data_IF_744987095049
#
_entry.id   IF_744987095049
#
_cell.length_a   1.000
_cell.length_b   1.000
_cell.length_c   1.000
_cell.angle_alpha   90.00
_cell.angle_beta   90.00
_cell.angle_gamma   90.00
#
_symmetry.space_group_name_H-M   'P 1'
#
loop_
_entity.id
_entity.type
_entity.pdbx_description
1 polymer ?
#
# COMPACT_ATOMS: atom_id res chain seq x y z
N UNK A 1 -28.23 1.14 -12.78
CA UNK A 1 -29.41 1.75 -12.14
C UNK A 1 -30.02 0.86 -10.86
N UNK A 2 -30.10 -0.43 -11.14
CA UNK A 2 -30.43 -1.11 -9.80
C UNK A 2 -29.88 -1.09 -8.53
N UNK A 3 -28.31 -1.27 -8.57
CA UNK A 3 -27.32 -1.35 -7.48
C UNK A 3 -27.26 0.15 -7.17
N UNK A 4 -27.28 1.21 -7.74
CA UNK A 4 -27.44 2.46 -7.66
C UNK A 4 -28.65 3.19 -6.50
N UNK A 5 -29.51 2.17 -7.14
CA UNK A 5 -31.29 2.48 -6.30
C UNK A 5 -30.94 1.30 -4.88
N UNK A 6 -30.05 0.12 -5.08
CA UNK A 6 -29.87 -0.45 -3.23
C UNK A 6 -28.61 0.44 -2.63
N UNK A 7 -28.00 1.17 -3.56
CA UNK A 7 -27.37 1.87 -2.32
C UNK A 7 -27.60 3.17 -1.63
N UNK A 8 -29.02 3.58 -2.36
CA UNK A 8 -29.60 4.64 -1.55
C UNK A 8 -30.69 4.07 -0.61
N UNK A 9 -31.34 2.84 -0.82
CA UNK A 9 -31.92 2.59 -0.12
C UNK A 9 -31.08 1.91 1.15
N UNK A 10 -29.44 1.21 1.48
CA UNK A 10 -28.62 1.31 2.46
C UNK A 10 -28.66 2.25 3.11
N UNK A 11 -28.50 3.51 2.37
CA UNK A 11 -28.34 4.87 3.04
C UNK A 11 -29.10 5.44 3.82
N UNK A 12 -30.44 5.24 3.14
CA UNK A 12 -31.77 5.41 4.25
C UNK A 12 -32.10 4.77 4.67
N UNK A 13 -32.22 2.97 5.00
CA UNK A 13 -32.20 2.18 6.04
C UNK A 13 -31.68 1.96 6.87
N UNK A 14 -30.08 2.15 6.32
CA UNK A 14 -29.00 2.28 7.42
C UNK A 14 -29.31 0.32 8.43
N UNK A 15 -29.42 0.02 9.94
CA UNK A 15 -29.59 -0.89 10.43
C UNK A 15 -30.53 -2.03 9.86
N UNK A 16 -32.03 -1.14 9.46
CA UNK A 16 -32.94 -1.79 9.05
C UNK A 16 -32.98 -2.68 7.89
N UNK A 17 -32.00 -2.34 6.77
CA UNK A 17 -31.69 -2.51 5.53
C UNK A 17 -30.92 -4.15 5.60
N UNK A 18 -30.35 -4.46 6.93
CA UNK A 18 -29.51 -6.04 6.72
C UNK A 18 -30.68 -6.77 6.93
N UNK A 19 -31.54 -6.78 7.20
CA UNK A 19 -32.40 -7.97 6.60
C UNK A 19 -31.66 -8.87 5.27
N UNK A 20 -32.04 -7.53 4.37
CA UNK A 20 -32.38 -7.61 2.73
C UNK A 20 -30.62 -8.43 2.17
N UNK A 21 -29.74 -7.98 3.34
CA UNK A 21 -28.04 -8.39 2.74
C UNK A 21 -28.18 -10.03 2.12
N UNK A 22 -29.08 -11.00 3.11
CA UNK A 22 -28.76 -11.85 2.67
C UNK A 22 -29.00 -12.25 1.06
N UNK A 23 -29.43 -12.04 0.47
CA UNK A 23 -29.99 -12.03 -0.63
C UNK A 23 -29.28 -10.70 -1.57
N UNK A 24 -29.20 -9.74 -1.23
CA UNK A 24 -28.24 -8.82 -2.09
C UNK A 24 -26.73 -9.10 -1.97
N UNK A 25 -26.14 -9.75 -1.07
CA UNK A 25 -24.38 -9.73 -1.11
C UNK A 25 -24.35 -10.64 -2.23
N UNK A 26 -24.55 -11.80 -2.29
CA UNK A 26 -24.25 -13.13 -2.98
C UNK A 26 -24.55 -12.37 -4.27
N UNK A 27 -25.62 -11.48 -4.93
CA UNK A 27 -25.82 -11.39 -6.05
C UNK A 27 -24.66 -9.81 -6.44
N UNK A 28 -24.53 -9.22 -5.33
CA UNK A 28 -23.23 -8.24 -5.74
C UNK A 28 -22.06 -8.99 -5.33
N UNK A 29 -21.79 -10.27 -5.42
CA UNK A 29 -20.29 -10.87 -5.46
C UNK A 29 -20.27 -11.58 -7.11
N UNK A 30 -21.23 -12.10 -7.15
CA UNK A 30 -21.28 -12.48 -8.55
C UNK A 30 -20.76 -11.44 -9.73
N UNK A 31 -21.06 -9.99 -9.37
CA UNK A 31 -20.97 -9.09 -10.47
C UNK A 31 -19.94 -8.30 -9.95
N UNK A 32 -18.76 -8.98 -8.80
CA UNK A 32 -17.62 -8.72 -9.08
C UNK A 32 -16.70 -9.72 -9.28
N UNK A 33 -16.85 -10.89 -9.52
CA UNK A 33 -16.33 -11.53 -9.97
C UNK A 33 -15.54 -11.85 -11.56
N UNK A 34 -13.97 -11.27 -11.57
CA UNK A 34 -13.63 -11.00 -12.58
C UNK A 34 -14.00 -11.61 -13.71
N UNK A 35 -14.38 -11.20 -14.69
CA UNK A 35 -14.37 -11.87 -16.28
C UNK A 35 -12.77 -12.45 -17.03
N UNK A 36 -12.74 -13.65 -16.97
CA UNK A 36 -11.43 -14.35 -17.32
C UNK A 36 -10.25 -13.41 -16.47
N UNK A 37 -9.62 -14.32 -15.84
CA UNK A 37 -8.45 -14.40 -15.11
C UNK A 37 -8.07 -15.27 -15.86
N UNK A 38 -7.63 -15.23 -16.86
CA UNK A 38 -6.79 -15.59 -17.90
C UNK A 38 -4.98 -16.17 -17.54
N UNK A 39 -4.66 -16.89 -16.86
CA UNK A 39 -3.56 -17.44 -16.46
C UNK A 39 -1.99 -16.83 -16.57
N UNK A 40 -2.25 -15.13 -16.45
CA UNK A 40 -0.88 -14.65 -15.82
C UNK A 40 -0.78 -14.77 -14.19
N UNK A 41 -0.23 -15.90 -14.05
CA UNK A 41 0.07 -15.97 -12.45
C UNK A 41 0.62 -14.44 -11.88
N UNK A 42 0.46 -14.23 -10.74
CA UNK A 42 0.66 -13.08 -9.83
C UNK A 42 2.12 -12.99 -9.73
N UNK A 43 2.84 -12.20 -9.44
CA UNK A 43 4.53 -12.00 -9.11
C UNK A 43 4.28 -12.83 -7.68
N UNK A 44 4.60 -13.65 -7.15
CA UNK A 44 4.57 -14.88 -5.81
C UNK A 44 3.94 -13.89 -5.08
N UNK A 45 4.23 -12.87 -4.70
CA UNK A 45 3.24 -11.62 -3.53
C UNK A 45 2.69 -10.79 -4.12
N UNK A 46 2.36 -10.43 -5.21
CA UNK A 46 1.26 -9.46 -5.85
C UNK A 46 0.17 -9.95 -6.31
N UNK A 47 -1.31 -9.89 -6.02
CA UNK A 47 -2.06 -10.26 -6.47
C UNK A 47 -2.81 -9.52 -7.05
N UNK A 48 -2.55 -8.18 -6.77
CA UNK A 48 -3.06 -7.20 -7.47
C UNK A 48 -2.42 -7.34 -8.70
N UNK A 49 -2.93 -7.98 -10.30
CA UNK A 49 -2.63 -8.12 -11.21
C UNK A 49 -3.11 -7.19 -12.00
N UNK A 50 -2.50 -6.30 -12.91
CA UNK A 50 -2.86 -5.27 -14.09
C UNK A 50 -4.19 -5.82 -14.90
N UNK A 51 -6.01 -5.67 -14.85
CA UNK A 51 -6.85 -6.24 -15.15
C UNK A 51 -6.61 -6.31 -16.96
N UNK A 52 -6.03 -7.39 -17.49
CA UNK A 52 -6.10 -7.51 -18.61
C UNK A 52 -6.82 -6.49 -19.55
N UNK A 53 -6.64 -5.84 -19.49
CA UNK A 53 -7.80 -4.96 -20.87
C UNK A 53 -8.28 -6.02 -21.81
N UNK A 54 -9.41 -6.96 -22.26
CA UNK A 54 -9.84 -8.21 -22.75
C UNK A 54 -9.61 -7.15 -24.27
N UNK A 55 -8.29 -7.48 -24.91
CA UNK A 55 -8.15 -6.89 -26.22
C UNK A 55 -9.11 -6.70 -27.39
N UNK A 56 -10.04 -7.41 -27.22
CA UNK A 56 -11.12 -7.35 -27.95
C UNK A 56 -12.78 -6.24 -27.65
N UNK A 57 -12.60 -5.69 -26.58
CA UNK A 57 -13.39 -4.55 -25.95
C UNK A 57 -13.06 -3.23 -26.67
N UNK A 58 -14.25 -2.83 -26.77
CA UNK A 58 -14.04 -1.44 -27.69
C UNK A 58 -14.13 -0.24 -26.40
N UNK A 59 -13.80 0.75 -26.22
CA UNK A 59 -13.41 2.00 -25.44
C UNK A 59 -14.88 2.40 -24.59
N UNK A 60 -15.66 1.96 -25.48
CA UNK A 60 -17.12 2.30 -24.80
C UNK A 60 -17.62 1.47 -23.86
N UNK A 61 -17.35 -0.35 -24.47
CA UNK A 61 -17.65 -1.44 -23.27
C UNK A 61 -16.98 -1.32 -22.44
N UNK A 62 -15.66 -1.05 -22.61
CA UNK A 62 -14.57 -1.17 -21.11
C UNK A 62 -15.08 0.10 -20.48
N UNK A 63 -15.40 1.39 -20.84
CA UNK A 63 -16.00 2.77 -19.72
C UNK A 63 -17.41 2.09 -19.17
N UNK A 64 -17.99 1.64 -19.95
CA UNK A 64 -18.94 0.69 -19.34
C UNK A 64 -19.51 0.02 -18.40
N UNK A 65 -18.39 -0.93 -18.34
CA UNK A 65 -17.86 -2.28 -17.61
C UNK A 65 -17.12 -1.58 -15.88
N UNK A 66 -16.92 -0.71 -16.44
CA UNK A 66 -15.80 -0.07 -15.10
C UNK A 66 -16.95 1.01 -14.24
N UNK A 67 -17.76 1.40 -14.83
CA UNK A 67 -18.73 2.19 -14.22
C UNK A 67 -19.31 1.54 -13.69
N UNK A 68 -20.03 0.33 -14.24
CA UNK A 68 -20.95 -0.72 -13.39
C UNK A 68 -20.23 -1.20 -12.28
N UNK A 69 -18.91 -1.74 -12.54
CA UNK A 69 -17.79 -2.60 -11.43
C UNK A 69 -17.72 -1.09 -10.48
N UNK A 70 -17.36 0.03 -10.68
CA UNK A 70 -17.34 0.77 -9.71
C UNK A 70 -19.02 1.11 -9.03
N UNK A 71 -19.74 1.46 -9.81
CA UNK A 71 -20.84 1.35 -8.98
C UNK A 71 -21.40 0.29 -7.57
N UNK A 72 -20.71 -0.91 -8.37
CA UNK A 72 -21.12 -2.39 -7.23
C UNK A 72 -19.95 -2.18 -6.09
N UNK A 73 -19.23 -2.00 -6.64
CA UNK A 73 -18.21 -1.51 -5.29
C UNK A 73 -18.29 -0.25 -4.45
N UNK A 74 -19.07 0.74 -5.05
CA UNK A 74 -19.35 2.18 -3.77
C UNK A 74 -20.78 1.63 -3.04
N UNK A 75 -22.08 0.46 -3.69
CA UNK A 75 -22.81 0.42 -3.05
C UNK A 75 -22.41 -1.01 -1.97
N UNK A 76 -20.99 -1.92 -2.00
CA UNK A 76 -20.87 -2.19 -1.18
C UNK A 76 -20.19 -1.58 0.01
N UNK A 77 -19.51 -0.60 -0.48
CA UNK A 77 -18.73 0.01 0.67
C UNK A 77 -20.09 1.10 1.58
N UNK A 78 -20.74 1.08 0.68
CA UNK A 78 -21.96 1.85 1.62
C UNK A 78 -22.74 0.78 2.36
N UNK A 79 -22.76 -0.51 2.08
CA UNK A 79 -23.43 -1.20 2.77
C UNK A 79 -22.63 -1.73 4.09
N UNK A 80 -21.12 -1.92 3.80
CA UNK A 80 -19.94 -1.71 4.99
C UNK A 80 -19.96 -0.59 5.61
N UNK A 81 -20.24 0.19 5.64
CA UNK A 81 -20.45 1.93 6.27
C UNK A 81 -21.83 1.99 7.23
N UNK A 82 -22.88 1.50 6.71
CA UNK A 82 -24.45 1.42 7.27
C UNK A 82 -24.50 -0.17 7.96
N UNK A 83 -24.13 -0.75 7.06
CA UNK A 83 -24.31 -2.24 8.54
C UNK A 83 -23.17 -2.71 8.60
N UNK A 84 -22.28 -2.11 9.57
CA UNK A 84 -20.82 -3.31 10.00
C UNK A 84 -21.16 -4.07 10.31
N UNK A 85 -22.51 -4.68 10.87
CA UNK A 85 -22.57 -6.04 11.37
C UNK A 85 -22.25 -7.06 10.55
N UNK A 86 -21.98 -7.05 8.71
CA UNK A 86 -22.10 -7.59 7.93
C UNK A 86 -20.84 -8.22 7.99
N UNK A 87 -19.74 -8.04 8.63
CA UNK A 87 -18.45 -7.91 8.82
C UNK A 87 -17.83 -8.74 9.78
N UNK A 88 -19.20 -8.28 10.93
CA UNK A 88 -18.34 -8.32 12.42
C UNK A 88 -19.37 -9.79 12.96
N UNK A 89 -20.69 -9.92 12.65
CA UNK A 89 -21.52 -10.29 13.18
C UNK A 89 -21.83 -11.69 13.03
N UNK A 90 -21.76 -13.19 13.96
CA UNK A 90 -22.20 -14.43 13.96
C UNK A 90 -23.33 -14.12 13.80
N UNK A 91 -24.16 -13.67 13.54
CA UNK A 91 -25.51 -13.50 13.73
C UNK A 91 -25.83 -13.67 12.02
N UNK A 92 -25.37 -13.55 11.55
CA UNK A 92 -25.32 -13.56 9.81
C UNK A 92 -25.29 -14.96 9.26
N UNK A 93 -24.06 -15.83 10.29
CA UNK A 93 -24.16 -17.27 9.87
C UNK A 93 -25.58 -17.56 10.23
N UNK A 94 -26.15 -17.66 11.35
CA UNK A 94 -27.72 -18.34 11.79
C UNK A 94 -28.63 -17.88 10.90
N UNK A 95 -28.56 -16.72 10.38
CA UNK A 95 -29.47 -15.76 9.49
C UNK A 95 -29.59 -16.52 8.32
N UNK A 96 -28.24 -16.73 7.55
CA UNK A 96 -28.36 -17.77 6.03
C UNK A 96 -28.71 -19.26 6.54
N UNK A 97 -28.25 -19.61 7.57
CA UNK A 97 -28.77 -21.36 8.36
C UNK A 97 -30.48 -21.30 8.14
N UNK A 98 -30.94 -20.06 8.97
CA UNK A 98 -32.56 -19.83 9.08
C UNK A 98 -32.95 -19.86 7.48
N UNK A 99 -32.52 -19.25 6.69
CA UNK A 99 -33.10 -19.00 4.82
C UNK A 99 -33.30 -20.26 4.39
N UNK A 100 -31.76 -21.43 4.33
CA UNK A 100 -31.27 -22.19 3.75
C UNK A 100 -32.34 -23.74 4.11
N UNK A 101 -33.06 -23.40 4.96
CA UNK A 101 -34.23 -25.01 5.29
C UNK A 101 -34.05 -25.92 5.19
N UNK A 102 -32.82 -26.66 5.60
CA UNK A 102 -32.73 -27.99 6.13
C UNK A 102 -32.24 -28.41 7.50
N UNK A 103 -33.54 -29.75 8.37
CA UNK A 103 -32.73 -29.65 9.63
C UNK A 103 -31.39 -31.01 9.14
N UNK A 104 -30.78 -30.72 9.84
CA UNK A 104 -30.00 -31.80 10.39
C UNK A 104 -28.87 -31.68 11.59
N UNK A 105 -28.72 -31.38 12.40
CA UNK A 105 -27.76 -31.33 13.88
C UNK A 105 -26.44 -31.27 13.88
N UNK A 106 -25.99 -31.24 13.06
CA UNK A 106 -24.14 -30.93 12.53
C UNK A 106 -23.99 -29.57 11.83
N UNK A 107 -24.73 -28.77 11.75
CA UNK A 107 -24.79 -27.64 10.18
C UNK A 107 -24.41 -26.32 10.94
N UNK A 108 -23.89 -26.21 12.32
CA UNK A 108 -23.29 -24.92 12.56
C UNK A 108 -21.88 -24.54 12.14
N UNK A 109 -20.62 -25.36 11.97
CA UNK A 109 -19.30 -25.37 10.92
C UNK A 109 -19.41 -25.35 9.76
N UNK A 110 -20.61 -25.74 9.26
CA UNK A 110 -20.99 -25.44 7.26
C UNK A 110 -21.14 -24.34 6.87
N UNK A 111 -21.96 -23.79 7.84
CA UNK A 111 -22.67 -22.11 7.36
C UNK A 111 -21.77 -21.21 7.91
N UNK A 112 -21.00 -21.51 9.05
CA UNK A 112 -19.93 -20.34 9.32
C UNK A 112 -18.60 -20.23 8.60
N UNK A 113 -18.77 -21.18 8.18
CA UNK A 113 -17.89 -21.62 6.95
C UNK A 113 -18.06 -20.82 5.18
N UNK A 114 -19.14 -20.84 4.95
CA UNK A 114 -19.79 -20.72 3.87
C UNK A 114 -19.97 -18.98 3.89
N UNK A 115 -20.02 -18.24 4.58
CA UNK A 115 -20.14 -16.91 5.32
C UNK A 115 -18.67 -16.12 5.46
N UNK A 116 -18.10 -16.82 6.47
CA UNK A 116 -16.57 -16.37 6.09
C UNK A 116 -15.96 -16.27 5.08
N UNK A 117 -16.40 -17.37 3.85
CA UNK A 117 -16.09 -17.64 2.43
C UNK A 117 -16.15 -16.09 1.73
N UNK A 118 -17.58 -15.51 1.83
CA UNK A 118 -18.08 -14.96 1.51
C UNK A 118 -16.99 -13.46 1.63
N UNK A 119 -16.79 -13.07 3.05
CA UNK A 119 -16.12 -11.75 3.47
C UNK A 119 -14.82 -11.91 2.91
N UNK A 120 -14.05 -13.15 2.80
CA UNK A 120 -12.99 -13.87 1.90
C UNK A 120 -13.12 -13.34 0.13
N UNK A 121 -14.16 -13.41 -0.25
CA UNK A 121 -14.02 -13.29 -1.66
C UNK A 121 -14.25 -11.56 -1.73
N UNK A 122 -14.91 -10.53 -0.59
CA UNK A 122 -15.25 -9.42 -0.69
C UNK A 122 -13.62 -8.98 -0.61
N UNK A 123 -12.42 -9.36 0.35
CA UNK A 123 -11.51 -8.80 0.20
C UNK A 123 -10.61 -9.27 -0.85
N UNK A 124 -10.77 -10.30 -1.30
CA UNK A 124 -9.65 -11.19 -2.60
C UNK A 124 -10.40 -10.12 -3.59
N UNK A 125 -11.03 -9.57 -3.91
CA UNK A 125 -11.80 -9.03 -5.35
C UNK A 125 -11.05 -7.62 -4.93
N UNK A 126 -11.19 -6.92 -3.71
CA UNK A 126 -10.85 -5.90 -3.56
C UNK A 126 -9.49 -5.82 -3.44
N UNK A 127 -8.90 -6.60 -2.98
CA UNK A 127 -6.88 -6.53 -3.48
C UNK A 127 -6.88 -6.86 -4.75
N UNK A 128 -7.59 -7.34 -5.66
CA UNK A 128 -7.18 -7.39 -6.69
C UNK A 128 -7.06 -6.04 -7.81
N UNK A 129 -8.52 -5.52 -7.27
CA UNK A 129 -8.90 -4.29 -8.06
C UNK A 129 -8.25 -2.97 -7.78
N UNK A 130 -7.00 -3.35 -7.00
CA UNK A 130 -5.67 -2.16 -6.63
C UNK A 130 -5.02 -2.05 -7.79
N UNK A 131 -4.91 -3.02 -8.43
CA UNK A 131 -3.88 -2.77 -9.97
C UNK A 131 -5.13 -2.19 -11.16
N UNK A 132 -6.05 -2.20 -10.97
CA UNK A 132 -6.97 -1.68 -12.02
C UNK A 132 -6.64 -0.67 -12.48
N UNK A 133 -6.63 -0.60 -14.24
CA UNK A 133 -6.47 0.58 -14.54
C UNK A 133 -7.08 1.80 -14.16
N UNK A 134 -8.41 1.83 -14.14
CA UNK A 134 -9.31 2.75 -13.34
C UNK A 134 -9.03 3.03 -12.31
N UNK A 135 -8.69 4.31 -11.97
CA UNK A 135 -8.27 5.06 -10.59
C UNK A 135 -9.29 4.73 -9.14
N UNK A 136 -10.91 5.05 -9.99
CA UNK A 136 -11.63 5.23 -9.03
C UNK A 136 -12.11 3.88 -8.51
N UNK A 137 -12.18 2.96 -9.23
CA UNK A 137 -12.11 1.47 -9.14
C UNK A 137 -10.87 1.08 -7.81
N UNK A 138 -10.09 1.37 -7.76
CA UNK A 138 -8.92 1.21 -6.72
C UNK A 138 -9.06 1.80 -5.89
N UNK A 139 -9.58 2.94 -5.43
CA UNK A 139 -10.00 3.73 -4.07
C UNK A 139 -11.47 2.80 -3.75
N UNK A 140 -12.39 2.59 -4.75
CA UNK A 140 -13.07 2.10 -4.24
C UNK A 140 -12.93 0.73 -3.63
N UNK A 141 -11.77 -0.51 -4.35
CA UNK A 141 -11.39 -1.38 -3.59
C UNK A 141 -10.50 -0.97 -2.55
N UNK A 142 -9.91 -0.15 -2.46
CA UNK A 142 -9.12 0.30 -1.13
C UNK A 142 -9.81 0.62 0.15
N UNK A 143 -11.32 1.52 -0.60
CA UNK A 143 -12.09 1.74 0.78
C UNK A 143 -12.21 0.42 1.47
N UNK A 144 -12.76 -0.72 0.58
CA UNK A 144 -13.48 -2.06 0.74
C UNK A 144 -12.71 -2.69 1.61
N UNK A 145 -11.27 -2.49 1.20
CA UNK A 145 -10.42 -3.27 2.46
C UNK A 145 -10.08 -2.80 3.72
N UNK A 146 -10.35 -1.67 3.81
CA UNK A 146 -10.70 -0.48 4.81
C UNK A 146 -12.26 -0.88 5.94
N UNK A 147 -12.94 -1.20 4.92
CA UNK A 147 -14.18 -1.52 6.06
C UNK A 147 -13.56 -3.20 6.52
N UNK A 148 -12.81 -4.34 5.74
CA UNK A 148 -12.95 -5.08 6.48
C UNK A 148 -11.59 -5.59 7.12
N UNK A 149 -10.64 -4.49 7.45
CA UNK A 149 -9.71 -4.22 8.28
C UNK A 149 -10.29 -3.74 9.50
N UNK A 150 -11.11 -3.12 9.15
CA UNK A 150 -11.95 -2.44 10.39
C UNK A 150 -12.65 -3.22 11.43
N UNK A 151 -13.19 -4.75 10.67
CA UNK A 151 -13.99 -5.62 11.63
C UNK A 151 -12.87 -6.84 12.27
N UNK A 152 -11.12 -6.35 11.33
CA UNK A 152 -10.52 -7.37 12.22
C UNK A 152 -10.06 -6.79 13.35
N UNK A 153 -9.46 -8.12 14.57
CA UNK A 153 -8.45 -7.72 15.27
C UNK A 153 -6.66 -7.64 14.90
N UNK A 154 -6.13 -6.31 15.27
CA UNK A 154 -4.63 -6.82 14.67
C UNK A 154 -4.22 -7.31 15.91
N UNK A 155 -4.31 -7.85 16.68
CA UNK A 155 -3.55 -8.70 17.67
C UNK A 155 -3.65 -10.29 17.42
N UNK A 156 -5.18 -10.55 17.39
CA UNK A 156 -5.54 -12.20 16.66
C UNK A 156 -4.56 -12.23 15.77
N UNK A 157 -4.96 -11.41 14.71
CA UNK A 157 -4.17 -11.36 13.13
C UNK A 157 -2.89 -11.81 13.64
N UNK A 158 -1.65 -10.77 14.45
CA UNK A 158 -0.33 -11.14 14.53
C UNK A 158 -0.05 -12.82 15.59
N UNK A 159 -1.24 -12.97 16.13
CA UNK A 159 -1.11 -14.59 16.86
C UNK A 159 -1.12 -15.52 16.19
N UNK A 160 -1.91 -15.02 14.58
CA UNK A 160 -1.94 -15.84 13.97
C UNK A 160 -0.86 -16.52 12.58
N UNK A 161 -0.04 -15.28 12.20
CA UNK A 161 0.97 -15.03 12.02
C UNK A 161 1.76 -15.78 12.41
N UNK A 162 2.27 -15.98 13.77
CA UNK A 162 3.41 -16.01 14.39
C UNK A 162 3.26 -17.82 14.56
N UNK A 163 2.02 -18.24 15.01
CA UNK A 163 1.48 -19.59 15.20
C UNK A 163 1.76 -20.43 14.04
N UNK A 164 1.35 -19.64 12.59
CA UNK A 164 1.60 -20.42 11.32
C UNK A 164 -0.03 -21.15 11.57
N UNK A 165 -0.79 -21.13 11.98
CA UNK A 165 -2.38 -21.71 11.84
C UNK A 165 -3.16 -20.36 11.36
N UNK A 166 -4.08 -20.71 10.30
CA UNK A 166 -5.02 -19.81 9.98
C UNK A 166 -6.05 -20.13 10.62
N UNK A 167 -6.62 -21.20 11.77
CA UNK A 167 -7.66 -21.76 12.07
C UNK A 167 -9.03 -20.62 12.93
N UNK A 168 -7.88 -19.73 13.69
CA UNK A 168 -8.64 -19.04 14.90
C UNK A 168 -9.12 -17.60 14.59
N UNK A 169 -8.44 -17.00 13.22
CA UNK A 169 -8.76 -15.65 13.14
C UNK A 169 -9.71 -16.06 11.33
N UNK A 170 -10.64 -15.94 11.35
CA UNK A 170 -11.46 -15.94 9.93
C UNK A 170 -10.99 -15.29 9.17
N UNK A 171 -11.02 -15.90 7.70
CA UNK A 171 -11.39 -15.06 6.96
C UNK A 171 -10.27 -15.13 6.22
N UNK A 172 -9.64 -13.96 6.21
CA UNK A 172 -8.79 -13.04 5.42
C UNK A 172 -7.06 -13.91 5.22
N UNK A 173 -6.92 -14.86 5.83
CA UNK A 173 -5.33 -15.19 6.13
C UNK A 173 -5.58 -16.74 6.25
N UNK A 174 -5.87 -17.17 5.50
CA UNK A 174 -5.41 -19.06 5.22
C UNK A 174 -3.80 -19.00 5.26
N UNK A 175 -3.28 -18.33 4.40
CA UNK A 175 -1.83 -18.06 5.01
C UNK A 175 -1.11 -16.61 5.49
N UNK A 176 -1.42 -15.91 6.96
CA UNK A 176 -1.23 -14.84 7.18
C UNK A 176 -0.32 -14.08 7.01
N UNK A 177 1.03 -14.84 6.78
CA UNK A 177 2.64 -14.31 6.48
C UNK A 177 2.50 -13.60 5.43
N UNK A 178 2.08 -14.57 4.36
CA UNK A 178 2.40 -14.46 3.04
C UNK A 178 1.23 -13.53 2.26
N UNK A 179 -0.09 -13.08 3.20
CA UNK A 179 -1.17 -12.52 2.35
C UNK A 179 -1.00 -11.37 2.72
N UNK A 180 0.02 -11.27 4.16
CA UNK A 180 0.17 -9.35 4.30
C UNK A 180 1.20 -8.91 3.80
N UNK A 181 1.89 -9.83 3.44
CA UNK A 181 3.29 -9.50 2.75
C UNK A 181 2.83 -8.75 1.29
N UNK A 182 1.73 -9.24 0.89
CA UNK A 182 1.17 -9.44 -0.61
C UNK A 182 0.36 -7.92 -0.21
N UNK A 183 -0.78 -7.35 0.71
CA UNK A 183 -1.43 -6.79 0.71
C UNK A 183 -0.26 -5.16 1.08
N UNK A 184 1.01 -5.23 1.80
CA UNK A 184 1.64 -4.34 1.84
C UNK A 184 2.43 -3.82 0.45
N UNK A 185 2.41 -4.86 -0.64
CA UNK A 185 3.28 -5.11 -1.66
C UNK A 185 2.12 -4.04 -2.64
N UNK A 186 1.10 -4.77 -2.92
CA UNK A 186 -0.30 -4.39 -3.35
C UNK A 186 -0.76 -2.92 -3.16
N UNK A 187 -0.50 -2.55 -2.06
CA UNK A 187 -0.68 -0.86 -1.65
C UNK A 187 0.09 0.26 -1.74
N UNK A 188 1.85 -0.60 -2.02
CA UNK A 188 3.19 0.25 -1.72
C UNK A 188 2.75 0.34 -3.48
N UNK A 189 2.32 -0.36 -4.44
CA UNK A 189 2.51 -0.62 -5.70
C UNK A 189 1.29 0.76 -6.13
N UNK A 190 0.33 0.63 -5.52
CA UNK A 190 -1.01 1.53 -5.76
C UNK A 190 -0.17 3.44 -5.61
N UNK A 191 0.35 3.35 -4.55
CA UNK A 191 1.21 4.95 -4.15
C UNK A 191 2.44 5.14 -5.43
N UNK A 192 2.29 4.21 -5.84
CA UNK A 192 4.06 4.46 -7.17
C UNK A 192 3.14 4.70 -8.07
N UNK A 193 2.06 4.56 -8.87
CA UNK A 193 1.02 4.75 -9.50
C UNK A 193 1.35 6.32 -9.76
N UNK A 194 1.54 7.16 -10.73
CA UNK A 194 2.25 8.71 -11.17
C UNK A 194 0.32 9.13 -10.98
N UNK A 195 0.00 10.19 -10.46
CA UNK A 195 -1.13 10.95 -10.26
C UNK A 195 -2.33 10.23 -9.63
N UNK A 196 -1.93 10.19 -8.17
CA UNK A 196 -2.88 9.40 -7.83
C UNK A 196 -4.06 10.36 -6.92
N UNK A 197 -5.25 10.45 -6.91
CA UNK A 197 -6.14 10.69 -6.51
C UNK A 197 -6.11 11.38 -4.50
N UNK A 198 -5.62 12.57 -3.94
CA UNK A 198 -5.28 12.71 -2.74
C UNK A 198 -6.15 11.86 -1.90
N UNK A 199 -7.76 11.53 -2.00
CA UNK A 199 -8.42 10.43 -1.30
C UNK A 199 -7.69 8.82 -1.23
N UNK A 200 -7.59 8.55 -2.39
CA UNK A 200 -6.80 7.20 -2.27
C UNK A 200 -5.79 6.57 -1.77
N UNK A 201 -4.87 8.05 -1.87
CA UNK A 201 -3.45 8.03 -1.22
C UNK A 201 -3.88 7.69 0.39
N UNK A 202 -5.01 8.96 0.58
CA UNK A 202 -5.38 8.73 2.41
C UNK A 202 -6.22 7.69 2.45
N UNK A 203 -6.47 6.72 1.76
CA UNK A 203 -7.32 5.50 2.44
C UNK A 203 -6.03 4.24 2.38
N UNK A 204 -4.98 4.55 1.22
CA UNK A 204 -3.69 3.67 1.52
C UNK A 204 -3.23 4.00 2.36
N UNK A 205 -2.99 5.04 3.01
CA UNK A 205 -2.28 5.06 3.81
C UNK A 205 -2.93 4.55 5.55
N UNK A 206 -4.22 4.74 5.64
CA UNK A 206 -4.69 4.61 6.90
C UNK A 206 -4.95 2.87 6.84
N UNK A 207 -5.18 1.82 5.60
CA UNK A 207 -4.77 0.53 5.77
C UNK A 207 -3.42 0.08 5.83
N UNK A 208 -2.31 1.18 5.40
CA UNK A 208 -1.09 0.52 5.55
C UNK A 208 -0.77 0.73 7.54
N UNK A 209 -1.38 2.03 7.84
CA UNK A 209 -1.48 2.09 9.27
C UNK A 209 -2.02 0.68 10.18
N UNK A 210 -2.85 0.44 9.76
CA UNK A 210 -3.60 -0.93 9.65
C UNK A 210 -2.84 -2.10 10.24
N UNK A 211 -1.94 -2.54 8.87
CA UNK A 211 -1.18 -3.42 8.41
C UNK A 211 0.47 -3.15 9.31
N UNK A 212 0.58 -1.76 9.37
CA UNK A 212 1.86 -1.73 10.47
C UNK A 212 1.63 -2.23 11.86
N UNK A 213 0.11 -1.75 12.47
CA UNK A 213 -0.02 -2.43 13.53
C UNK A 213 0.22 -4.06 13.79
N UNK A 214 -0.40 -4.83 12.78
CA UNK A 214 -0.61 -6.05 12.78
C UNK A 214 1.23 -6.74 12.91
N UNK A 215 1.99 -5.90 12.11
CA UNK A 215 3.27 -6.46 12.16
C UNK A 215 4.10 -5.89 13.25
N UNK A 216 3.54 -5.15 13.81
CA UNK A 216 3.85 -5.02 15.63
C UNK A 216 3.66 -5.95 16.15
N UNK A 217 2.57 -6.68 16.25
CA UNK A 217 2.38 -7.47 16.98
C UNK A 217 2.99 -9.09 16.76
N UNK A 218 3.00 -9.32 15.36
CA UNK A 218 4.71 -10.11 14.92
C UNK A 218 5.49 -10.31 15.59
N UNK A 219 5.92 -8.61 15.40
CA UNK A 219 7.40 -8.79 15.87
C UNK A 219 7.80 -8.84 17.34
N UNK A 220 6.84 -8.74 18.64
CA UNK A 220 6.42 -9.08 19.79
C UNK A 220 7.11 -10.28 19.94
N UNK A 221 6.14 -11.12 19.22
CA UNK A 221 5.85 -12.62 19.87
C UNK A 221 7.14 -13.63 18.96
N UNK A 222 7.89 -12.93 18.03
CA UNK A 222 8.94 -13.48 17.27
C UNK A 222 10.09 -13.29 18.05
N UNK A 223 10.31 -12.15 18.60
CA UNK A 223 11.16 -11.70 19.68
C UNK A 223 11.84 -12.79 20.60
N UNK A 224 10.31 -13.21 21.33
CA UNK A 224 10.82 -14.12 22.67
C UNK A 224 11.30 -15.63 21.88
N UNK A 225 11.00 -15.63 20.95
CA UNK A 225 11.61 -16.85 20.34
C UNK A 225 13.75 -17.36 20.25
N UNK A 226 14.09 -16.31 19.67
CA UNK A 226 15.09 -16.01 18.96
C UNK A 226 15.95 -15.13 19.22
N UNK A 227 17.12 -14.88 19.58
CA UNK A 227 17.94 -14.63 19.86
C UNK A 227 19.26 -14.08 18.76
N UNK A 228 20.00 -12.85 19.17
CA UNK A 228 20.37 -11.45 18.67
C UNK A 228 20.68 -11.75 16.76
N UNK A 229 20.87 -10.76 16.35
CA UNK A 229 21.24 -10.75 14.78
C UNK A 229 20.99 -10.25 13.58
N UNK A 230 20.34 -8.82 13.93
CA UNK A 230 20.43 -8.33 12.49
C UNK A 230 21.19 -6.88 12.15
N UNK A 231 22.66 -6.64 12.27
CA UNK A 231 23.43 -6.55 11.73
C UNK A 231 23.24 -5.20 10.88
N UNK A 232 24.04 -3.26 10.37
CA UNK A 232 23.80 -2.80 9.39
C UNK A 232 24.17 -3.45 8.20
N UNK A 233 23.24 -3.97 7.54
CA UNK A 233 23.38 -4.06 5.91
C UNK A 233 22.62 -2.84 5.21
N UNK A 234 23.50 -1.83 4.66
CA UNK A 234 22.91 -1.49 3.35
C UNK A 234 23.07 -1.85 2.11
N UNK A 235 22.96 -2.95 2.01
CA UNK A 235 22.47 -4.05 0.51
C UNK A 235 21.13 -4.18 -0.08
N UNK A 236 20.65 -3.06 -0.78
CA UNK A 236 19.63 -3.14 -1.55
C UNK A 236 18.96 -4.08 -2.22
N UNK A 237 19.86 -5.05 -2.74
CA UNK A 237 19.44 -6.37 -3.51
C UNK A 237 19.65 -7.64 -3.12
N UNK A 238 19.42 -8.13 -1.86
CA UNK A 238 19.50 -9.71 -1.13
C UNK A 238 17.87 -9.76 -1.75
N UNK A 239 17.56 -10.93 -2.35
CA UNK A 239 16.52 -11.56 -2.72
C UNK A 239 15.33 -11.67 -1.61
N UNK A 240 14.39 -10.74 -2.26
CA UNK A 240 12.80 -10.34 -1.50
C UNK A 240 12.50 -11.58 -0.91
N UNK A 241 12.65 -12.44 -1.98
CA UNK A 241 11.92 -13.96 -1.26
C UNK A 241 12.41 -14.74 -0.03
N UNK A 242 13.23 -14.21 0.47
CA UNK A 242 13.63 -14.52 1.89
C UNK A 242 13.10 -13.67 2.92
N UNK A 243 13.34 -12.71 2.87
CA UNK A 243 13.40 -11.58 3.69
C UNK A 243 12.00 -11.91 4.83
N UNK A 244 12.12 -12.41 6.05
CA UNK A 244 10.91 -12.40 7.11
C UNK A 244 10.36 -11.17 7.18
N UNK A 245 8.97 -11.29 7.21
CA UNK A 245 7.93 -9.74 6.96
C UNK A 245 8.14 -9.60 8.39
N UNK A 246 8.25 -8.12 8.74
CA UNK A 246 8.40 -7.22 10.05
C UNK A 246 8.01 -6.31 9.74
N UNK A 247 8.10 -4.98 10.86
CA UNK A 247 7.98 -3.57 10.63
C UNK A 247 8.74 -3.10 9.95
N UNK A 248 10.26 -3.13 10.61
CA UNK A 248 11.37 -2.81 9.88
C UNK A 248 11.42 -3.21 8.65
N UNK A 249 11.19 -4.00 8.14
CA UNK A 249 10.74 -4.34 6.07
C UNK A 249 9.88 -3.57 5.88
N UNK A 250 8.54 -3.04 6.27
CA UNK A 250 7.43 -2.31 5.91
C UNK A 250 7.92 -0.77 5.88
N UNK A 251 8.92 -0.35 6.65
CA UNK A 251 9.28 1.10 7.30
C UNK A 251 10.50 1.20 6.24
N UNK A 252 11.29 -0.06 5.81
CA UNK A 252 12.29 0.34 4.47
C UNK A 252 11.55 0.18 3.28
N UNK A 253 10.40 -0.19 2.62
CA UNK A 253 9.71 -0.36 1.48
C UNK A 253 9.07 1.12 1.47
N UNK A 254 8.51 1.21 2.74
CA UNK A 254 8.03 3.15 2.78
C UNK A 254 8.86 4.15 2.18
N UNK A 255 10.31 4.06 2.70
CA UNK A 255 11.59 4.55 2.25
C UNK A 255 12.04 4.58 1.01
N UNK A 256 11.98 3.10 0.72
CA UNK A 256 12.01 3.21 -1.06
C UNK A 256 10.88 4.05 -1.79
N UNK A 257 9.63 4.05 -1.63
CA UNK A 257 8.84 5.21 -2.33
C UNK A 257 9.54 6.39 -2.05
N UNK A 258 9.67 7.01 -1.16
CA UNK A 258 10.06 8.19 -1.05
C UNK A 258 11.48 8.72 -1.91
N UNK A 259 11.90 7.74 -1.57
CA UNK A 259 13.25 7.25 -2.82
C UNK A 259 13.22 7.58 -3.85
N UNK A 260 11.86 6.85 -4.48
CA UNK A 260 11.88 6.54 -6.17
C UNK A 260 11.16 7.96 -5.89
N UNK A 261 10.34 8.75 -5.47
CA UNK A 261 9.52 10.21 -5.72
C UNK A 261 10.65 11.28 -5.88
N UNK A 262 11.98 11.31 -4.79
CA UNK A 262 13.27 12.17 -5.23
C UNK A 262 13.39 11.84 -6.57
N UNK A 263 13.77 10.67 -7.13
CA UNK A 263 14.78 10.10 -8.17
C UNK A 263 14.00 10.91 -9.35
N UNK A 264 12.53 10.27 -9.57
CA UNK A 264 11.83 10.20 -10.85
C UNK A 264 10.85 11.45 -10.90
N UNK A 265 10.41 11.84 -9.42
CA UNK A 265 9.42 13.10 -9.62
C UNK A 265 9.75 14.33 -8.76
N UNK A 266 11.04 15.04 -8.68
CA UNK A 266 11.74 15.47 -7.09
C UNK A 266 10.45 16.41 -6.73
N UNK A 267 9.69 17.29 -8.19
CA UNK A 267 8.87 18.40 -7.72
C UNK A 267 7.91 17.87 -6.95
N UNK A 268 7.36 16.64 -6.94
CA UNK A 268 5.93 16.35 -6.48
C UNK A 268 6.16 16.02 -4.59
N UNK A 269 5.57 16.40 -3.99
CA UNK A 269 5.73 16.32 -2.86
C UNK A 269 4.86 14.92 -1.88
N UNK A 270 3.50 14.33 -2.90
CA UNK A 270 2.64 13.64 -2.49
C UNK A 270 2.87 12.71 -1.89
N UNK A 271 4.07 11.66 -2.05
CA UNK A 271 4.16 10.67 -1.80
C UNK A 271 5.10 10.84 -0.36
N UNK A 272 5.91 11.94 -0.18
CA UNK A 272 6.48 11.97 0.68
C UNK A 272 5.75 12.76 2.03
N UNK A 273 4.69 13.85 1.65
CA UNK A 273 3.79 14.18 2.31
C UNK A 273 2.73 12.58 3.26
N UNK A 274 2.63 11.53 2.33
CA UNK A 274 1.61 10.53 2.60
C UNK A 274 2.34 9.65 3.83
N UNK A 275 3.84 9.32 3.24
CA UNK A 275 4.89 8.59 4.24
C UNK A 275 4.81 9.12 4.89
N UNK A 276 5.06 10.14 4.96
CA UNK A 276 5.52 11.02 6.87
C UNK A 276 4.23 10.95 7.43
N UNK A 277 2.87 10.85 6.98
CA UNK A 277 1.63 11.37 7.73
C UNK A 277 1.69 9.75 8.58
N UNK A 278 2.01 8.48 7.53
CA UNK A 278 1.86 7.25 8.23
C UNK A 278 2.99 6.92 9.06
N UNK A 279 4.29 7.75 8.99
CA UNK A 279 5.50 7.00 10.02
C UNK A 279 5.14 8.01 11.09
N UNK A 280 4.27 9.23 11.22
CA UNK A 280 3.71 10.13 12.20
C UNK A 280 2.46 9.12 13.11
N UNK A 281 1.78 8.21 11.90
CA UNK A 281 0.66 7.11 13.09
C UNK A 281 1.30 6.27 13.30
N UNK A 282 2.17 5.42 12.78
CA UNK A 282 3.38 4.55 13.44
C UNK A 282 3.65 4.56 14.68
N UNK A 283 4.30 6.02 14.72
CA UNK A 283 5.15 6.21 15.96
C UNK A 283 4.32 6.61 17.00
N UNK A 284 2.87 7.30 16.95
CA UNK A 284 2.26 6.98 17.79
C UNK A 284 1.67 5.74 18.39
N UNK A 285 1.45 4.79 17.36
CA UNK A 285 1.16 3.62 17.85
C UNK A 285 2.38 2.57 18.85
N UNK A 286 3.41 2.77 18.73
CA UNK A 286 4.76 1.92 18.93
C UNK A 286 5.20 2.03 20.18
N UNK A 287 4.92 0.98 21.23
CA UNK A 287 5.81 0.99 22.22
C UNK A 287 7.15 1.66 22.50
N UNK A 288 7.18 2.56 23.52
CA UNK A 288 8.63 3.35 23.53
C UNK A 288 9.85 2.50 23.33
N UNK A 289 9.74 0.99 23.84
CA UNK A 289 11.08 0.37 23.32
C UNK A 289 11.12 0.37 22.29
N UNK A 290 10.38 -0.47 21.06
CA UNK A 290 10.23 -0.89 19.77
C UNK A 290 10.20 0.57 19.19
N UNK A 291 9.72 1.94 19.51
CA UNK A 291 10.15 2.73 18.65
C UNK A 291 11.61 3.48 18.89
N UNK A 292 11.94 3.55 19.71
CA UNK A 292 13.62 3.68 20.24
C UNK A 292 14.59 2.97 18.87
N UNK A 293 14.00 1.49 19.01
CA UNK A 293 15.05 0.43 18.63
C UNK A 293 14.25 1.12 16.79
N UNK A 294 13.71 1.55 16.39
CA UNK A 294 13.48 1.77 14.80
C UNK A 294 13.52 3.11 14.68
N UNK A 295 13.74 3.97 15.73
CA UNK A 295 13.82 5.37 15.36
C UNK A 295 14.95 5.75 14.37
N UNK A 296 16.08 5.34 14.04
CA UNK A 296 17.11 5.50 13.72
C UNK A 296 16.43 5.22 11.93
N UNK A 297 15.75 4.23 11.54
CA UNK A 297 15.11 3.91 10.11
C UNK A 297 13.93 4.81 10.02
N UNK A 298 13.15 4.94 11.02
CA UNK A 298 11.74 6.45 10.95
C UNK A 298 12.31 7.50 10.54
N UNK A 299 13.31 7.82 11.41
CA UNK A 299 13.92 9.30 11.03
C UNK A 299 14.81 10.22 9.69
N UNK A 300 15.33 8.27 9.27
CA UNK A 300 16.77 8.78 8.08
C UNK A 300 15.57 9.41 6.80
N UNK A 301 14.27 9.21 6.63
CA UNK A 301 13.49 9.82 5.39
C UNK A 301 13.39 11.86 6.04
N UNK A 302 12.96 11.77 7.40
CA UNK A 302 12.36 13.45 7.89
C UNK A 302 13.50 14.14 8.00
N UNK A 303 15.03 13.40 8.44
CA UNK A 303 16.36 14.25 8.26
C UNK A 303 16.59 14.64 6.95
N UNK A 304 16.68 14.17 6.30
CA UNK A 304 16.70 14.41 5.01
C UNK A 304 16.27 15.52 4.51
N UNK A 305 14.96 15.69 4.92
CA UNK A 305 13.71 16.94 4.84
C UNK A 305 14.01 17.68 5.11
N UNK A 306 13.97 17.99 6.45
CA UNK A 306 14.47 18.90 7.56
C UNK A 306 15.78 19.62 7.02
N UNK A 307 16.72 18.85 6.31
CA UNK A 307 18.08 19.60 5.92
C UNK A 307 18.00 20.53 4.48
N UNK A 308 16.77 20.17 3.42
CA UNK A 308 16.38 20.98 2.56
C UNK A 308 16.22 22.35 2.75
N UNK A 309 17.26 23.05 2.03
CA UNK A 309 16.68 25.00 2.03
C UNK A 309 16.35 25.64 1.16
N UNK A 310 15.64 24.42 -0.07
CA UNK A 310 14.74 25.27 -0.71
C UNK A 310 13.58 25.81 -0.54
N UNK A 311 12.93 26.77 -1.06
CA UNK A 311 11.53 27.29 -0.43
C UNK A 311 10.56 26.89 -0.75
N UNK A 312 10.04 25.99 -1.70
CA UNK A 312 9.24 25.40 -2.44
C UNK A 312 8.67 24.44 -1.49
N UNK A 313 9.06 24.03 -0.54
CA UNK A 313 8.76 22.68 0.00
C UNK A 313 8.74 23.07 1.87
N UNK A 314 8.37 24.48 2.25
CA UNK A 314 8.23 24.63 4.03
C UNK A 314 6.71 24.28 4.21
N UNK A 315 6.06 23.45 3.94
CA UNK A 315 4.34 22.97 4.81
C UNK A 315 4.97 21.47 4.81
N UNK A 316 6.19 20.72 4.07
CA UNK A 316 6.67 19.34 3.75
C UNK A 316 7.50 19.35 4.89
N UNK A 317 8.35 20.09 4.70
CA UNK A 317 9.38 20.80 6.10
C UNK A 317 8.01 20.50 7.38
N UNK A 318 7.21 21.30 7.56
CA UNK A 318 6.94 21.56 8.81
C UNK A 318 6.56 20.10 8.94
N UNK A 319 5.34 19.36 8.00
CA UNK A 319 4.93 17.76 8.48
C UNK A 319 6.30 17.16 9.06
N UNK A 320 7.94 17.25 8.41
CA UNK A 320 9.01 16.13 8.76
C UNK A 320 9.05 16.94 10.77
N UNK A 321 9.08 18.09 10.98
CA UNK A 321 9.32 18.42 12.12
C UNK A 321 8.32 18.38 13.46
N UNK A 322 6.91 18.32 12.92
CA UNK A 322 6.02 17.81 13.48
C UNK A 322 5.99 16.45 14.01
N UNK A 323 6.28 15.75 12.93
CA UNK A 323 6.66 14.16 12.81
C UNK A 323 7.50 13.70 13.92
N UNK A 324 8.94 14.32 14.01
CA UNK A 324 9.56 14.66 14.60
C UNK A 324 9.53 14.69 16.08
N UNK A 325 8.68 15.53 16.14
CA UNK A 325 8.69 16.40 17.49
C UNK A 325 7.95 15.46 18.13
N UNK A 326 6.77 14.53 17.21
CA UNK A 326 6.06 13.45 18.01
C UNK A 326 6.80 12.34 18.75
N UNK A 327 7.26 11.98 17.70
CA UNK A 327 8.47 10.85 17.73
C UNK A 327 9.93 11.46 19.55
N UNK A 328 9.99 12.71 19.04
CA UNK A 328 10.77 12.93 20.21
C UNK A 328 10.03 13.05 21.54
N UNK A 329 9.22 13.51 22.14
CA UNK A 329 8.08 13.29 23.28
C UNK A 329 7.94 11.73 23.75
N UNK A 330 8.14 10.93 22.50
CA UNK A 330 7.66 9.88 22.81
C UNK A 330 9.01 9.17 23.39
N UNK A 331 10.70 8.78 23.01
CA UNK A 331 11.17 8.38 23.07
C UNK A 331 11.99 8.95 24.35
N UNK A 332 11.69 10.59 24.32
CA UNK A 332 12.69 11.09 24.89
C UNK A 332 14.03 12.26 24.22
N UNK A 333 13.70 13.61 24.90
CA UNK A 333 14.64 14.16 24.11
C UNK A 333 16.11 14.34 24.17
N UNK A 334 16.52 13.44 24.99
CA UNK A 334 18.30 13.33 24.91
C UNK A 334 18.55 11.93 23.35
N UNK A 335 17.61 11.24 23.58
CA UNK A 335 17.65 9.97 22.81
C UNK A 335 17.27 10.42 21.45
N UNK A 336 16.63 11.06 21.26
CA UNK A 336 16.18 11.75 19.73
C UNK A 336 16.99 12.54 19.18
N UNK A 337 17.86 13.60 20.09
CA UNK A 337 18.48 14.73 19.56
C UNK A 337 20.04 13.76 19.16
N UNK A 338 20.33 13.09 20.36
CA UNK A 338 21.45 12.03 19.97
C UNK A 338 21.32 10.88 18.28
N UNK A 339 20.23 10.05 18.09
CA UNK A 339 19.80 9.75 16.36
C UNK A 339 19.80 11.20 15.78
N UNK A 340 19.14 12.44 15.92
CA UNK A 340 19.48 13.33 14.99
C UNK A 340 20.80 13.65 14.46
N UNK A 341 21.59 14.35 15.77
CA UNK A 341 22.60 14.44 15.30
C UNK A 341 23.43 13.34 14.33
N UNK A 342 23.85 11.78 14.87
CA UNK A 342 24.03 10.76 14.25
C UNK A 342 23.55 10.69 12.44
N UNK A 343 22.30 10.86 12.53
CA UNK A 343 21.78 11.03 11.39
C UNK A 343 22.45 11.97 10.45
N UNK A 344 22.15 13.23 11.02
CA UNK A 344 22.82 14.41 10.05
C UNK A 344 24.01 14.67 9.63
N UNK A 345 25.13 13.72 10.66
CA UNK A 345 26.49 13.73 10.37
C UNK A 345 26.61 12.44 9.40
N UNK A 346 26.24 11.46 9.41
CA UNK A 346 25.98 10.30 8.42
C UNK A 346 25.39 10.72 7.17
N UNK A 347 24.03 11.95 6.91
CA UNK A 347 24.27 12.66 5.38
C UNK A 347 25.33 13.21 5.37
N UNK A 348 25.79 14.30 6.03
CA UNK A 348 26.73 15.07 5.58
C UNK A 348 28.24 14.44 4.87
N UNK A 349 28.72 13.36 5.67
CA UNK A 349 29.73 12.85 5.24
C UNK A 349 29.10 11.78 3.90
N UNK A 350 28.05 11.52 4.03
CA UNK A 350 27.98 10.84 2.74
C UNK A 350 27.53 11.25 1.26
N UNK A 351 26.97 12.54 1.70
CA UNK A 351 27.15 14.17 0.69
C UNK A 351 28.99 14.51 0.03
N UNK A 352 29.71 14.73 1.47
CA UNK A 352 30.73 14.89 1.53
C UNK A 352 32.15 14.01 0.36
N UNK A 353 31.29 12.76 0.97
CA UNK A 353 32.19 11.48 0.19
C UNK A 353 31.62 11.38 -1.25
N UNK A 354 30.33 11.87 -1.36
CA UNK A 354 30.21 11.66 -2.82
C UNK A 354 30.59 12.74 -3.79
N UNK A 355 30.98 13.68 -3.23
CA UNK A 355 31.41 15.27 -3.82
C UNK A 355 33.22 14.49 -4.11
N UNK A 356 33.89 13.94 -3.02
CA UNK A 356 35.29 13.51 -3.20
C UNK A 356 35.16 12.59 -4.22
N UNK A 357 34.65 11.21 -4.16
CA UNK A 357 34.49 10.06 -5.34
C UNK A 357 34.15 11.16 -6.98
N UNK A 358 33.91 11.88 -6.71
CA UNK A 358 33.27 12.45 -8.15
C UNK A 358 34.46 13.85 -8.60
N UNK A 359 35.26 14.01 -7.45
CA UNK A 359 36.63 14.97 -7.91
C UNK A 359 37.29 13.50 -8.08
N UNK A 360 37.65 12.64 -7.35
CA UNK A 360 38.51 11.34 -7.62
C UNK A 360 38.01 10.66 -9.19
N UNK A 361 37.18 10.44 -9.57
CA UNK A 361 36.71 9.86 -10.68
C UNK A 361 36.85 11.34 -12.00
N UNK A 362 37.31 12.20 -12.11
CA UNK A 362 37.71 12.88 -13.06
C UNK A 362 39.58 12.52 -13.27
N UNK A 363 39.75 12.25 -12.33
CA UNK A 363 41.36 11.86 -12.35
C UNK A 363 41.51 10.94 -12.90
N UNK A 364 40.89 9.36 -11.97
CA UNK A 364 41.26 8.05 -12.25
C UNK A 364 40.33 7.37 -13.73
N UNK A 365 39.06 8.06 -14.34
CA UNK A 365 38.31 7.83 -15.17
C UNK A 365 37.92 9.24 -15.98
N UNK A 366 38.53 9.66 -16.71
CA UNK A 366 38.08 10.72 -17.53
C UNK A 366 36.87 10.48 -18.48
N UNK A 367 37.06 9.49 -19.17
CA UNK A 367 35.56 8.78 -20.02
C UNK A 367 34.55 8.58 -19.21
N UNK A 368 34.02 8.01 -18.30
CA UNK A 368 33.62 8.26 -17.08
C UNK A 368 32.48 9.63 -17.02
N UNK A 369 33.66 10.34 -16.47
CA UNK A 369 33.47 11.66 -15.83
C UNK A 369 32.41 12.17 -17.55
N UNK A 370 33.32 12.03 -18.38
CA UNK A 370 33.14 13.12 -19.73
C UNK A 370 31.61 12.62 -20.21
N UNK A 371 31.63 11.25 -20.30
CA UNK A 371 29.97 10.49 -20.64
C UNK A 371 28.60 11.14 -19.94
N UNK A 372 29.05 11.39 -17.95
CA UNK A 372 28.10 11.80 -17.14
C UNK A 372 27.30 13.26 -17.63
N UNK A 373 28.50 13.96 -18.02
CA UNK A 373 28.62 15.52 -18.15
C UNK A 373 27.74 15.67 -19.41
N UNK A 374 27.89 14.69 -20.43
CA UNK A 374 27.23 14.65 -21.52
C UNK A 374 25.46 14.17 -21.47
N UNK A 375 25.30 13.43 -20.31
CA UNK A 375 23.79 12.92 -20.21
C UNK A 375 22.99 14.01 -19.50
N UNK A 376 24.16 15.09 -18.33
CA UNK A 376 23.74 15.64 -18.18
C UNK A 376 23.12 17.60 -19.24
N UNK A 377 24.20 17.13 -19.57
CA UNK A 377 23.65 18.44 -20.94
C UNK A 377 22.77 17.53 -21.42
N UNK A 378 22.28 16.63 -22.38
CA UNK A 378 21.51 16.19 -22.64
C UNK A 378 20.09 16.22 -22.29
N UNK A 379 20.20 15.85 -20.79
CA UNK A 379 18.50 16.42 -19.77
C UNK A 379 18.59 17.91 -19.49
N UNK A 380 19.58 18.43 -19.62
CA UNK A 380 18.97 20.10 -20.09
C UNK A 380 18.73 20.38 -20.71
N UNK A 381 19.35 20.02 -22.45
CA UNK A 381 18.69 20.12 -23.70
C UNK A 381 17.20 19.49 -23.34
N UNK A 382 17.00 18.97 -23.42
CA UNK A 382 15.71 17.93 -23.05
C UNK A 382 14.11 18.41 -22.51
N UNK A 383 14.76 19.28 -21.19
CA UNK A 383 13.81 20.20 -20.55
C UNK A 383 13.85 21.23 -21.10
N UNK A 384 14.57 22.02 -21.52
CA UNK A 384 14.51 23.09 -22.34
C UNK A 384 13.76 23.21 -23.47
N UNK A 385 13.66 21.59 -24.35
CA UNK A 385 12.50 21.35 -25.35
C UNK A 385 11.29 21.61 -24.79
N UNK A 386 11.42 20.58 -23.94
CA UNK A 386 9.87 20.41 -23.52
C UNK A 386 9.62 21.95 -22.77
N UNK A 387 10.11 22.28 -21.98
CA UNK A 387 9.45 24.24 -21.87
C UNK A 387 9.14 24.74 -23.10
N UNK A 388 9.87 24.56 -24.22
CA UNK A 388 10.18 25.39 -25.11
C UNK A 388 8.85 24.55 -25.80
N UNK A 389 8.08 23.31 -25.87
CA UNK A 389 7.14 22.68 -26.50
C UNK A 389 5.96 23.53 -25.88
N UNK A 390 5.81 23.51 -24.17
CA UNK A 390 4.58 23.99 -23.58
C UNK A 390 4.52 25.23 -23.92
N UNK A 391 5.76 26.24 -23.86
CA UNK A 391 5.18 27.32 -24.40
C UNK A 391 4.76 27.41 -25.98
N UNK A 392 4.63 27.01 -27.19
CA UNK A 392 4.71 27.00 -28.10
C UNK A 392 2.91 26.20 -28.38
N UNK A 393 2.40 26.00 -27.17
CA UNK A 393 1.11 25.27 -27.05
C UNK A 393 0.96 24.07 -27.56
N UNK A 394 2.25 22.77 -28.15
CA UNK A 394 2.41 21.85 -28.52
C UNK A 394 2.08 21.12 -27.48
N UNK A 395 0.65 19.67 -27.39
CA UNK A 395 0.24 19.39 -26.71
C UNK A 395 1.76 17.84 -26.00
N UNK A 396 2.32 17.68 -25.05
CA UNK A 396 3.27 16.72 -25.22
C UNK A 396 2.35 15.62 -25.49
N UNK A 397 2.72 14.69 -26.52
CA UNK A 397 2.15 13.84 -27.22
C UNK A 397 2.42 11.97 -26.21
N UNK A 398 0.87 11.87 -25.91
CA UNK A 398 1.27 10.47 -25.05
C UNK A 398 1.83 9.54 -25.44
N UNK A 399 3.36 9.67 -24.41
CA UNK A 399 3.96 8.22 -24.68
C UNK A 399 2.99 7.11 -24.35
N UNK A 400 2.90 6.22 -25.22
CA UNK A 400 2.60 5.02 -24.95
C UNK A 400 3.76 4.48 -24.36
N UNK A 401 3.21 3.94 -22.86
CA UNK A 401 4.50 2.81 -22.32
C UNK A 401 4.43 1.58 -23.09
N UNK A 402 5.06 1.91 -24.07
CA UNK A 402 6.12 0.33 -24.95
C UNK A 402 6.51 -0.71 -23.47
N UNK A 403 5.84 -1.78 -23.76
CA UNK A 403 5.91 -2.65 -22.56
C UNK A 403 7.71 -3.31 -22.81
N UNK A 404 8.79 -3.28 -21.94
CA UNK A 404 10.03 -3.37 -22.15
C UNK A 404 10.10 -4.56 -22.93
N UNK A 405 11.22 -4.31 -24.04
CA UNK A 405 11.36 -5.12 -25.00
C UNK A 405 12.14 -6.17 -23.91
N UNK A 406 11.90 -7.68 -23.82
CA UNK A 406 12.94 -8.33 -23.49
C UNK A 406 14.23 -8.41 -24.54
N UNK A 407 15.15 -8.20 -23.82
CA UNK A 407 16.41 -8.30 -25.14
C UNK A 407 16.77 -9.87 -24.28
N UNK A 408 16.57 -11.14 -25.31
CA UNK A 408 17.50 -12.12 -25.38
C UNK A 408 18.80 -12.04 -25.52
N UNK A 409 19.40 -11.90 -24.30
CA UNK A 409 20.64 -12.36 -24.40
C UNK A 409 21.40 -13.89 -25.27
N UNK A 410 21.56 -13.74 -26.54
CA UNK A 410 21.82 -15.13 -27.00
C UNK A 410 23.31 -14.35 -27.68
N UNK A 411 24.62 -14.74 -27.42
CA UNK A 411 25.83 -14.87 -28.30
C UNK A 411 26.20 -13.39 -27.31
#
# INVERSE_FOLDING_TARGET
>A
MSVQLCGIFVQVEQKKFERRLVVLVPVLLDQLAPTSCADDLPGRFVRAVPVVESSNWSEEEQHQHDHRLFQTLQTINKICEHCPALLSDAKWSETVQALAGTSTTSSCDVHLAKWSETVQALADNAQLFLAHSHEWVRLAGAQLLGHVFSSLDPQQIAAAAVSGTGASTGVLLTRPRSELRSLVLDLCAVLQLGNTLPELVEQVIKNLVFLARVLQGVSEQDTQTRDQGADCAMDDDEDESRIKISLAWMIRRMRRIVNTEIIQTPKSTQLRTAVFKWLGAVAVTLPKSQLSALLPHLMTSLVREMMVVEPSGDELRRLAKDVGDVMRRRVGAEEYTRQLARLQAQLEARRTGRKSKRAQEVITDPERAAKRKIKKHLKKKDFKKKKFDVLKGRKPGKRNLKRPVKIDDTM
#
